data_IF_570009806103
#
_entry.id   IF_570009806103
#
_cell.length_a   1.000
_cell.length_b   1.000
_cell.length_c   1.000
_cell.angle_alpha   90.00
_cell.angle_beta   90.00
_cell.angle_gamma   90.00
#
_symmetry.space_group_name_H-M   'P 1'
#
loop_
_entity.id
_entity.type
_entity.pdbx_description
1 polymer ?
#
# COMPACT_ATOMS: atom_id res chain seq x y z
N UNK A 1 27.99 -53.25 -0.59
CA UNK A 1 27.09 -54.16 -0.64
C UNK A 1 25.70 -53.39 -0.56
N UNK A 2 25.02 -51.78 -0.51
CA UNK A 2 23.71 -51.17 -0.65
C UNK A 2 22.28 -52.43 -1.31
N UNK A 3 21.38 -52.29 0.04
CA UNK A 3 20.33 -53.31 -0.24
C UNK A 3 19.50 -52.53 -1.22
N UNK A 4 18.86 -52.95 -2.48
CA UNK A 4 18.38 -52.42 -3.37
C UNK A 4 16.51 -52.86 -3.11
N UNK A 5 16.48 -52.86 -1.88
CA UNK A 5 15.06 -54.23 -1.37
C UNK A 5 13.99 -52.71 -0.76
N UNK A 6 14.00 -51.66 -0.07
CA UNK A 6 12.77 -50.94 0.60
C UNK A 6 12.32 -50.30 -0.35
N UNK A 7 12.38 -50.14 -1.47
CA UNK A 7 11.56 -49.69 -2.54
C UNK A 7 10.70 -50.54 -3.69
N UNK A 8 11.36 -51.73 -3.28
CA UNK A 8 10.69 -52.85 -4.37
C UNK A 8 9.62 -53.45 -3.38
N UNK A 9 10.08 -53.13 -2.05
CA UNK A 9 9.38 -54.03 -0.74
C UNK A 9 7.74 -53.12 -0.56
N UNK A 10 8.04 -51.69 -0.66
CA UNK A 10 7.08 -50.88 -0.50
C UNK A 10 5.50 -50.94 -1.49
N UNK A 11 6.33 -51.56 -2.79
CA UNK A 11 5.52 -51.51 -3.93
C UNK A 11 4.32 -52.76 -3.91
N UNK A 12 5.18 -53.27 -3.05
CA UNK A 12 4.70 -54.94 -3.22
C UNK A 12 3.34 -55.28 -1.78
N UNK A 13 3.04 -54.06 -1.52
CA UNK A 13 2.16 -53.95 -0.34
C UNK A 13 0.94 -53.97 -0.81
N UNK A 14 -0.02 -54.72 -0.32
CA UNK A 14 -1.22 -54.91 -0.93
C UNK A 14 -2.38 -53.29 -0.99
N UNK A 15 -2.36 -53.04 -1.31
CA UNK A 15 -3.56 -52.00 -1.92
C UNK A 15 -4.91 -51.78 -1.09
N UNK A 16 -4.70 -50.90 0.14
CA UNK A 16 -5.76 -51.22 1.19
C UNK A 16 -7.27 -51.14 0.03
N UNK A 17 -8.19 -51.73 0.25
CA UNK A 17 -9.78 -51.49 -0.42
C UNK A 17 -10.53 -50.43 1.05
N UNK A 18 -10.96 -49.57 0.27
CA UNK A 18 -11.84 -48.74 1.35
C UNK A 18 -13.04 -49.31 1.38
N UNK A 19 -13.14 -48.79 3.13
CA UNK A 19 -14.56 -49.76 3.43
C UNK A 19 -15.65 -48.80 2.72
N UNK A 20 -16.98 -50.08 2.38
CA UNK A 20 -17.70 -49.65 1.67
C UNK A 20 -18.82 -48.04 2.37
N UNK A 21 -18.98 -47.26 1.42
CA UNK A 21 -19.67 -46.19 1.55
C UNK A 21 -18.80 -44.80 1.84
N UNK A 22 -17.29 -45.40 2.44
CA UNK A 22 -16.13 -43.86 1.88
C UNK A 22 -16.48 -42.98 1.82
N UNK A 23 -16.92 -42.98 -0.21
CA UNK A 23 -17.14 -42.19 -0.90
C UNK A 23 -17.95 -41.43 -0.60
N UNK A 24 -19.29 -41.96 -0.45
CA UNK A 24 -20.58 -40.93 0.31
C UNK A 24 -20.04 -40.48 1.87
N UNK A 25 -19.36 -40.83 2.84
CA UNK A 25 -19.14 -40.13 3.63
C UNK A 25 -18.03 -39.25 3.92
N UNK A 26 -17.49 -38.97 2.66
CA UNK A 26 -16.35 -37.58 2.21
C UNK A 26 -17.18 -36.75 1.10
N UNK A 27 -18.12 -37.48 0.57
CA UNK A 27 -19.18 -36.41 -0.43
C UNK A 27 -20.18 -35.52 0.82
N UNK A 28 -20.48 -35.72 1.91
CA UNK A 28 -21.03 -35.49 2.79
C UNK A 28 -20.37 -34.76 3.58
N UNK A 29 -19.03 -34.82 4.06
CA UNK A 29 -18.53 -33.51 4.55
C UNK A 29 -17.57 -32.67 3.91
N UNK A 30 -17.40 -32.78 2.54
CA UNK A 30 -17.25 -31.57 1.32
C UNK A 30 -18.03 -30.80 0.76
N UNK A 31 -18.36 -30.22 1.97
CA UNK A 31 -18.50 -28.77 1.50
C UNK A 31 -17.48 -27.96 0.77
N UNK A 32 -17.31 -28.11 -0.59
CA UNK A 32 -16.86 -26.95 -1.51
C UNK A 32 -17.92 -26.09 -1.37
N UNK A 33 -17.78 -24.98 -0.96
CA UNK A 33 -18.00 -23.56 -1.77
C UNK A 33 -17.82 -23.69 -3.27
N UNK A 34 -19.23 -23.72 -3.71
CA UNK A 34 -19.56 -23.38 -5.19
C UNK A 34 -18.59 -22.63 -5.89
N UNK A 35 -18.25 -22.98 -7.02
CA UNK A 35 -17.27 -22.12 -7.62
C UNK A 35 -18.20 -20.74 -7.51
N UNK A 36 -17.67 -19.71 -6.89
CA UNK A 36 -18.63 -18.24 -7.69
C UNK A 36 -18.73 -18.50 -9.18
N UNK A 37 -20.19 -18.45 -9.70
CA UNK A 37 -20.32 -18.50 -10.94
C UNK A 37 -19.20 -17.17 -11.64
N UNK A 38 -18.30 -17.33 -12.31
CA UNK A 38 -17.49 -16.49 -12.97
C UNK A 38 -18.54 -16.12 -14.25
N UNK A 39 -18.95 -15.15 -14.08
CA UNK A 39 -19.95 -14.67 -15.05
C UNK A 39 -18.90 -14.85 -16.62
N UNK A 40 -19.04 -16.08 -17.41
CA UNK A 40 -18.72 -15.90 -18.46
C UNK A 40 -19.17 -14.98 -19.14
N UNK A 41 -18.71 -13.39 -18.94
CA UNK A 41 -18.41 -12.26 -19.81
C UNK A 41 -18.34 -12.74 -21.40
N UNK A 42 -19.55 -13.52 -22.28
CA UNK A 42 -19.79 -13.49 -23.70
C UNK A 42 -19.81 -12.12 -23.85
N UNK A 43 -18.74 -11.97 -24.64
CA UNK A 43 -18.74 -10.84 -25.47
C UNK A 43 -19.33 -10.72 -26.23
N UNK A 44 -20.61 -9.94 -27.04
CA UNK A 44 -21.87 -10.09 -27.70
C UNK A 44 -20.28 -9.82 -28.94
N UNK A 45 -19.90 -10.64 -30.20
CA UNK A 45 -19.75 -10.12 -31.59
C UNK A 45 -19.97 -8.74 -31.54
N UNK A 46 -19.51 -7.81 -31.35
CA UNK A 46 -19.92 -5.82 -31.72
C UNK A 46 -20.03 -5.98 -33.40
N UNK A 47 -21.19 -5.29 -33.82
CA UNK A 47 -21.44 -5.13 -34.95
C UNK A 47 -20.61 -4.72 -35.86
N UNK A 48 -20.24 -4.93 -36.64
CA UNK A 48 -18.87 -4.47 -37.36
C UNK A 48 -19.50 -2.73 -37.35
N UNK A 49 -20.57 -2.03 -37.72
CA UNK A 49 -20.90 -0.56 -37.68
C UNK A 49 -20.62 -0.34 -36.66
N UNK A 50 -20.49 -0.75 -35.30
CA UNK A 50 -19.59 0.07 -33.97
C UNK A 50 -18.39 0.76 -34.02
N UNK A 51 -17.34 -0.67 -35.05
CA UNK A 51 -15.99 -0.30 -34.33
C UNK A 51 -15.15 0.83 -35.96
N UNK A 52 -16.25 0.78 -36.74
CA UNK A 52 -15.99 2.30 -37.60
C UNK A 52 -16.72 3.78 -37.36
N UNK A 53 -17.73 3.49 -36.27
CA UNK A 53 -18.71 4.71 -35.37
C UNK A 53 -17.56 5.65 -35.01
N UNK A 54 -16.10 5.37 -34.54
CA UNK A 54 -15.57 6.63 -34.56
C UNK A 54 -15.01 7.70 -35.32
N UNK A 55 -14.43 6.44 -36.41
CA UNK A 55 -14.12 7.34 -37.94
C UNK A 55 -14.81 8.37 -38.70
N UNK A 56 -16.38 7.51 -38.90
CA UNK A 56 -17.65 8.24 -38.92
C UNK A 56 -17.79 9.70 -37.95
N UNK A 57 -17.77 9.49 -37.36
CA UNK A 57 -18.00 10.62 -36.52
C UNK A 57 -17.14 11.87 -36.65
N UNK A 58 -16.01 11.66 -36.73
CA UNK A 58 -14.64 12.72 -36.71
C UNK A 58 -14.48 13.25 -38.45
N UNK A 59 -14.89 12.02 -39.50
CA UNK A 59 -14.97 12.40 -40.88
C UNK A 59 -16.00 13.94 -40.77
N UNK A 60 -16.76 13.56 -40.06
CA UNK A 60 -18.72 13.85 -40.62
C UNK A 60 -18.11 15.48 -39.91
N UNK A 61 -17.42 15.36 -38.73
CA UNK A 61 -16.88 16.70 -38.17
C UNK A 61 -16.53 17.78 -38.76
N UNK A 62 -15.03 17.19 -40.07
CA UNK A 62 -14.49 18.17 -40.76
C UNK A 62 -15.09 18.43 -41.78
N UNK A 63 -16.24 17.99 -42.81
CA UNK A 63 -17.19 18.13 -43.99
C UNK A 63 -18.10 19.06 -43.09
N UNK A 64 -18.83 19.52 -41.91
CA UNK A 64 -19.22 19.85 -41.35
C UNK A 64 -19.05 21.42 -41.25
N UNK A 65 -17.25 21.32 -40.67
CA UNK A 65 -16.59 22.62 -40.35
C UNK A 65 -15.96 23.44 -41.54
N UNK A 66 -15.50 22.64 -42.57
CA UNK A 66 -15.24 22.86 -43.59
C UNK A 66 -16.68 24.13 -44.46
N UNK A 67 -17.91 23.20 -44.64
CA UNK A 67 -19.10 24.01 -44.92
C UNK A 67 -19.20 25.56 -43.82
N UNK A 68 -19.38 25.11 -42.61
CA UNK A 68 -19.61 26.31 -42.01
C UNK A 68 -18.18 27.51 -42.39
N UNK A 69 -16.99 26.88 -42.54
CA UNK A 69 -16.48 28.18 -42.85
C UNK A 69 -16.70 28.74 -44.43
N UNK A 70 -16.96 27.73 -45.51
CA UNK A 70 -17.57 28.40 -46.60
C UNK A 70 -18.86 29.20 -46.78
N UNK A 71 -19.27 29.02 -45.70
CA UNK A 71 -20.87 30.23 -45.34
C UNK A 71 -20.26 31.15 -44.69
N UNK A 72 -19.41 31.02 -44.31
CA UNK A 72 -18.89 32.25 -43.00
C UNK A 72 -18.16 32.92 -44.07
N UNK A 73 -17.33 32.76 -44.96
CA UNK A 73 -16.43 33.41 -46.14
C UNK A 73 -17.28 34.04 -46.95
N UNK A 74 -18.32 33.66 -47.14
CA UNK A 74 -19.84 34.78 -47.94
C UNK A 74 -20.39 35.81 -47.16
N UNK A 75 -20.83 35.07 -46.02
CA UNK A 75 -21.26 36.05 -45.36
C UNK A 75 -20.01 37.77 -45.11
N UNK A 76 -18.83 37.11 -44.96
CA UNK A 76 -17.95 38.78 -44.82
C UNK A 76 -17.63 39.36 -45.90
N UNK A 77 -18.42 38.44 -47.01
CA UNK A 77 -18.22 39.07 -48.72
C UNK A 77 -19.17 40.00 -48.51
N UNK A 78 -20.15 39.39 -48.04
CA UNK A 78 -21.47 40.46 -48.05
C UNK A 78 -21.55 41.64 -47.11
N UNK A 79 -20.78 41.23 -46.19
CA UNK A 79 -20.33 42.57 -44.91
C UNK A 79 -19.54 43.43 -45.37
N UNK A 80 -18.65 43.40 -46.15
CA UNK A 80 -17.88 44.07 -46.79
C UNK A 80 -18.22 45.24 -47.89
N UNK A 81 -19.24 44.34 -48.54
CA UNK A 81 -19.86 44.91 -49.49
C UNK A 81 -21.09 46.04 -48.98
N UNK A 82 -21.69 45.78 -48.04
CA UNK A 82 -22.38 46.30 -47.25
C UNK A 82 -21.76 47.78 -46.38
N UNK A 83 -20.63 47.30 -46.30
CA UNK A 83 -19.45 48.20 -45.15
C UNK A 83 -19.05 49.36 -46.05
N UNK A 84 -19.01 49.12 -47.46
CA UNK A 84 -18.50 49.64 -49.02
C UNK A 84 -19.58 50.74 -49.23
N UNK A 85 -21.04 50.51 -48.78
CA UNK A 85 -21.79 51.33 -49.63
C UNK A 85 -21.99 52.52 -48.58
N UNK A 86 -21.95 53.87 -49.01
CA UNK A 86 -22.79 54.54 -48.04
C UNK A 86 -23.98 54.78 -47.51
N UNK A 87 -24.95 53.83 -47.29
CA UNK A 87 -25.84 53.51 -46.88
C UNK A 87 -25.37 52.85 -45.46
N UNK A 88 -24.30 51.81 -45.15
CA UNK A 88 -23.81 51.16 -44.74
C UNK A 88 -23.17 51.48 -43.31
N UNK A 89 -22.16 52.65 -43.77
CA UNK A 89 -21.36 53.98 -43.04
C UNK A 89 -22.80 54.56 -41.99
N UNK A 90 -24.37 55.17 -42.59
CA UNK A 90 -24.68 55.29 -41.82
C UNK A 90 -25.47 54.85 -40.83
N UNK A 91 -25.75 53.38 -41.33
CA UNK A 91 -26.36 52.44 -40.09
C UNK A 91 -25.54 52.26 -39.22
N UNK A 92 -24.30 51.50 -39.52
CA UNK A 92 -22.67 51.87 -38.82
C UNK A 92 -22.63 53.16 -37.57
N UNK A 93 -22.69 54.28 -38.11
CA UNK A 93 -22.80 55.01 -37.39
C UNK A 93 -24.18 55.19 -36.35
N UNK A 94 -25.30 55.11 -36.80
CA UNK A 94 -26.64 55.39 -36.13
C UNK A 94 -26.29 53.56 -34.58
N UNK A 95 -26.03 52.67 -35.16
CA UNK A 95 -25.53 51.68 -33.68
C UNK A 95 -24.60 51.44 -33.02
N UNK A 96 -23.40 52.79 -33.24
CA UNK A 96 -22.22 53.48 -32.44
C UNK A 96 -23.20 54.10 -31.58
N UNK A 97 -23.74 55.06 -32.04
CA UNK A 97 -24.97 56.43 -31.15
C UNK A 97 -25.26 55.79 -30.18
N UNK A 98 -26.23 54.49 -30.89
CA UNK A 98 -27.50 53.91 -30.08
C UNK A 98 -26.44 53.11 -28.78
N UNK A 99 -25.01 52.51 -29.50
CA UNK A 99 -24.54 51.34 -28.22
C UNK A 99 -24.35 52.34 -27.44
N UNK A 100 -23.62 53.98 -27.81
CA UNK A 100 -23.34 54.76 -26.67
C UNK A 100 -23.92 55.06 -25.91
N UNK A 101 -25.59 55.19 -26.27
CA UNK A 101 -26.17 55.68 -25.19
C UNK A 101 -27.21 54.52 -24.40
N UNK A 102 -26.51 53.38 -24.66
CA UNK A 102 -26.94 52.40 -23.65
C UNK A 102 -25.39 52.05 -22.84
N UNK A 103 -24.75 52.74 -22.37
CA UNK A 103 -23.51 52.47 -21.70
C UNK A 103 -23.87 53.28 -20.41
N UNK A 104 -24.92 52.91 -19.36
CA UNK A 104 -24.94 53.38 -18.24
C UNK A 104 -24.86 51.69 -17.94
N UNK A 105 -23.57 50.92 -17.60
CA UNK A 105 -23.32 49.69 -16.92
C UNK A 105 -23.21 50.10 -15.50
N UNK A 106 -24.07 49.68 -14.93
CA UNK A 106 -24.12 49.32 -12.98
C UNK A 106 -24.46 48.18 -13.16
N UNK A 107 -23.99 46.98 -11.85
CA UNK A 107 -22.26 47.63 -11.45
C UNK A 107 -21.10 46.72 -12.01
N UNK A 108 -20.14 47.44 -12.13
CA UNK A 108 -18.93 46.87 -12.61
C UNK A 108 -17.98 46.29 -11.23
N UNK A 109 -18.66 45.81 -9.85
CA UNK A 109 -17.58 45.78 -8.93
C UNK A 109 -18.18 43.97 -9.06
N UNK A 110 -18.96 43.17 -9.32
CA UNK A 110 -19.53 41.76 -9.03
C UNK A 110 -18.81 41.23 -10.80
N UNK A 111 -18.61 41.36 -11.70
CA UNK A 111 -17.72 40.91 -12.66
C UNK A 111 -16.30 41.44 -12.67
N UNK A 112 -16.01 42.65 -11.80
CA UNK A 112 -14.30 42.66 -11.29
C UNK A 112 -14.17 41.59 -10.24
N UNK A 113 -15.11 41.54 -9.04
CA UNK A 113 -14.96 40.56 -8.09
C UNK A 113 -14.52 38.76 -8.61
N UNK A 114 -15.26 38.63 -10.28
CA UNK A 114 -15.60 37.50 -10.51
C UNK A 114 -14.06 37.47 -11.44
N UNK A 115 -13.95 37.94 -12.06
CA UNK A 115 -12.74 38.36 -12.43
C UNK A 115 -11.25 37.61 -11.88
N UNK A 116 -11.17 39.04 -10.56
CA UNK A 116 -10.28 38.24 -9.19
C UNK A 116 -10.31 36.79 -9.35
N UNK A 117 -12.06 36.02 -8.45
CA UNK A 117 -11.65 34.67 -8.51
C UNK A 117 -11.31 33.61 -9.74
N UNK A 118 -11.70 34.23 -10.68
CA UNK A 118 -10.85 33.48 -11.63
C UNK A 118 -9.23 33.17 -12.04
N UNK A 119 -8.78 34.17 -11.67
CA UNK A 119 -7.40 34.56 -11.88
C UNK A 119 -6.62 34.02 -10.69
N UNK A 120 -7.18 34.32 -9.39
CA UNK A 120 -6.76 33.54 -8.50
C UNK A 120 -6.82 31.78 -8.91
N UNK A 121 -8.06 31.32 -8.98
CA UNK A 121 -8.45 30.18 -9.38
C UNK A 121 -7.32 29.13 -11.05
N UNK A 122 -6.89 30.38 -11.74
CA UNK A 122 -5.37 29.90 -12.53
C UNK A 122 -4.26 30.29 -12.38
N UNK A 123 -4.11 31.00 -10.99
CA UNK A 123 -2.73 30.67 -10.38
C UNK A 123 -2.97 29.86 -9.66
N UNK A 124 -3.54 28.97 -9.41
CA UNK A 124 -3.77 27.51 -8.15
C UNK A 124 -3.58 26.71 -8.72
N UNK A 125 -4.23 26.52 -10.55
CA UNK A 125 -4.05 25.24 -11.37
C UNK A 125 -3.26 25.23 -11.72
N UNK A 126 -2.08 26.57 -12.23
CA UNK A 126 -1.08 26.62 -12.75
C UNK A 126 0.11 26.01 -11.75
N UNK A 127 0.21 26.73 -10.27
CA UNK A 127 1.05 26.13 -9.29
C UNK A 127 0.75 24.40 -8.69
N UNK A 128 -0.60 23.80 -9.50
CA UNK A 128 -0.67 22.66 -9.22
C UNK A 128 0.00 22.06 -10.48
N UNK A 129 -0.19 22.42 -11.55
CA UNK A 129 0.44 21.94 -12.84
C UNK A 129 1.81 21.57 -12.83
N UNK A 130 2.51 22.50 -12.10
CA UNK A 130 3.92 22.87 -12.02
C UNK A 130 4.10 21.81 -10.82
N UNK A 131 3.49 22.00 -9.55
CA UNK A 131 4.24 20.58 -8.77
C UNK A 131 3.93 19.42 -9.37
N UNK A 132 2.94 19.19 -10.25
CA UNK A 132 3.09 17.63 -10.94
C UNK A 132 4.09 17.53 -11.68
N UNK A 133 4.78 18.39 -12.53
CA UNK A 133 6.00 18.54 -13.32
C UNK A 133 7.26 17.61 -12.82
N UNK A 134 7.55 18.59 -11.56
CA UNK A 134 8.42 18.27 -10.96
C UNK A 134 8.56 17.24 -10.17
N UNK A 135 7.22 16.52 -9.62
CA UNK A 135 7.01 15.51 -9.44
C UNK A 135 7.70 14.23 -10.41
N UNK A 136 7.36 14.43 -11.65
CA UNK A 136 7.44 13.85 -12.77
C UNK A 136 8.94 13.93 -12.98
N UNK A 137 9.87 15.06 -12.77
CA UNK A 137 10.80 15.36 -13.04
C UNK A 137 12.09 14.39 -12.09
N UNK A 138 11.43 14.31 -10.55
CA UNK A 138 11.87 13.68 -9.34
C UNK A 138 12.10 12.27 -9.45
N UNK A 139 10.75 12.01 -9.98
CA UNK A 139 10.17 10.28 -10.38
C UNK A 139 11.38 10.03 -11.77
N UNK A 140 11.85 11.19 -13.00
CA UNK A 140 12.81 10.58 -13.58
C UNK A 140 13.93 10.70 -13.02
N UNK A 141 14.75 11.44 -12.84
CA UNK A 141 15.51 11.21 -12.08
C UNK A 141 15.81 9.94 -10.96
N UNK A 142 14.73 9.68 -10.48
CA UNK A 142 14.77 8.76 -9.71
C UNK A 142 15.14 7.10 -10.26
N UNK A 143 14.13 7.19 -11.59
CA UNK A 143 14.12 5.86 -12.25
C UNK A 143 15.35 5.72 -12.78
N UNK A 144 16.36 6.91 -13.31
CA UNK A 144 17.41 6.99 -13.67
C UNK A 144 18.65 6.87 -12.78
N UNK A 145 18.41 7.21 -11.61
CA UNK A 145 19.68 6.47 -10.35
C UNK A 145 19.37 5.10 -10.49
N UNK A 146 18.36 4.71 -10.48
CA UNK A 146 17.84 2.74 -10.01
C UNK A 146 18.56 2.56 -11.43
N UNK A 147 18.39 2.69 -12.62
CA UNK A 147 19.27 2.03 -13.71
C UNK A 147 20.47 2.02 -13.79
N UNK A 148 21.10 3.31 -13.23
CA UNK A 148 22.48 3.23 -12.95
C UNK A 148 22.94 2.33 -11.72
N UNK A 149 22.11 2.18 -11.10
CA UNK A 149 22.77 1.30 -9.78
C UNK A 149 22.62 -0.34 -10.20
N UNK A 150 21.52 -0.48 -11.28
CA UNK A 150 21.13 -2.01 -11.54
C UNK A 150 22.43 -2.24 -12.90
N UNK A 151 22.75 -1.09 -13.23
CA UNK A 151 23.99 -0.81 -14.22
C UNK A 151 25.30 -1.61 -13.55
N UNK A 152 25.46 -0.63 -12.43
CA UNK A 152 26.48 -0.97 -11.32
C UNK A 152 26.62 -2.32 -11.12
N UNK A 153 25.98 -2.93 -10.62
CA UNK A 153 25.57 -4.77 -10.24
C UNK A 153 25.53 -5.46 -11.81
N UNK A 154 26.96 -5.87 -11.99
CA UNK A 154 26.68 -7.54 -13.49
C UNK A 154 26.15 -8.28 -12.56
N UNK A 155 25.21 -9.10 -13.19
CA UNK A 155 25.00 -10.30 -12.99
C UNK A 155 24.42 -10.59 -11.54
N UNK A 156 23.78 -9.77 -11.19
CA UNK A 156 22.37 -10.13 -10.15
C UNK A 156 21.23 -9.83 -10.71
N UNK A 157 20.74 -10.97 -10.95
CA UNK A 157 19.30 -10.27 -11.41
C UNK A 157 18.14 -9.53 -10.50
N UNK A 158 17.17 -8.92 -11.25
CA UNK A 158 16.21 -8.18 -10.47
C UNK A 158 15.36 -9.15 -9.44
N UNK A 159 15.08 -10.80 -9.41
CA UNK A 159 15.00 -11.72 -8.58
C UNK A 159 15.72 -12.34 -7.61
N UNK A 160 16.97 -12.35 -7.96
CA UNK A 160 18.02 -12.48 -6.93
C UNK A 160 18.00 -11.63 -6.04
N UNK A 161 17.69 -10.27 -6.50
CA UNK A 161 17.98 -9.00 -5.18
C UNK A 161 16.61 -9.17 -4.00
N UNK A 162 15.25 -9.59 -5.14
CA UNK A 162 14.01 -9.99 -4.15
C UNK A 162 14.25 -11.11 -3.52
N UNK A 163 14.69 -11.94 -3.94
CA UNK A 163 15.41 -12.89 -2.94
C UNK A 163 16.10 -13.23 -2.01
N UNK A 164 16.88 -11.76 -2.06
CA UNK A 164 18.51 -11.55 -0.90
C UNK A 164 17.71 -10.70 -0.20
N UNK A 165 16.80 -9.61 -0.69
CA UNK A 165 15.75 -8.83 0.16
C UNK A 165 14.60 -9.53 1.45
N UNK A 166 14.07 -11.01 0.78
CA UNK A 166 13.33 -11.57 1.68
C UNK A 166 14.37 -12.49 2.46
N UNK A 167 15.60 -12.82 1.92
CA UNK A 167 16.37 -13.88 3.04
C UNK A 167 16.59 -13.16 3.96
N UNK A 168 17.39 -11.93 4.08
CA UNK A 168 17.45 -10.63 4.86
C UNK A 168 16.69 -10.72 6.11
N UNK A 169 15.18 -9.96 5.18
CA UNK A 169 14.02 -9.94 6.08
C UNK A 169 13.92 -11.00 6.89
N UNK A 170 13.91 -12.69 6.57
CA UNK A 170 13.79 -13.56 7.24
C UNK A 170 15.05 -13.86 8.48
N UNK A 171 16.02 -13.69 7.94
CA UNK A 171 17.43 -13.26 9.00
C UNK A 171 17.25 -12.31 10.37
N UNK A 172 16.71 -11.08 9.60
CA UNK A 172 16.28 -10.17 10.46
C UNK A 172 15.05 -10.45 11.57
N UNK A 173 14.21 -11.12 11.20
CA UNK A 173 13.09 -11.68 12.13
C UNK A 173 13.16 -12.68 12.75
N UNK A 174 14.79 -13.73 12.40
CA UNK A 174 14.96 -14.83 13.32
C UNK A 174 16.11 -14.44 14.32
N UNK A 175 16.52 -13.35 14.19
CA UNK A 175 17.42 -12.59 15.26
C UNK A 175 16.55 -12.04 15.98
N UNK A 176 15.21 -11.42 15.61
CA UNK A 176 14.48 -10.69 16.71
C UNK A 176 13.92 -11.88 17.25
N UNK A 177 13.59 -12.60 16.93
CA UNK A 177 13.12 -13.90 17.49
C UNK A 177 14.22 -14.52 19.21
N UNK A 178 15.61 -14.23 18.66
CA UNK A 178 16.70 -14.92 19.43
C UNK A 178 16.79 -13.69 20.77
N UNK A 179 16.70 -12.31 20.50
CA UNK A 179 16.04 -11.43 21.05
C UNK A 179 15.40 -11.56 22.02
N UNK A 180 13.74 -11.80 21.05
CA UNK A 180 13.20 -12.03 22.40
C UNK A 180 12.83 -13.33 23.33
N UNK A 181 14.12 -14.40 22.91
CA UNK A 181 13.97 -15.70 23.80
C UNK A 181 14.76 -15.14 25.02
N UNK A 182 16.18 -13.90 24.47
CA UNK A 182 16.63 -13.96 25.77
C UNK A 182 16.34 -12.96 26.58
N UNK A 183 15.35 -12.14 26.36
CA UNK A 183 14.42 -11.70 27.37
C UNK A 183 14.08 -12.56 27.57
N UNK A 184 12.76 -13.40 27.05
CA UNK A 184 12.35 -14.70 28.21
C UNK A 184 13.09 -15.32 28.87
N UNK A 185 14.30 -15.84 28.48
CA UNK A 185 15.22 -16.06 29.54
C UNK A 185 15.68 -15.07 31.03
N UNK A 186 15.83 -13.91 30.22
CA UNK A 186 16.13 -12.85 31.73
C UNK A 186 14.86 -12.17 32.34
N UNK A 187 13.89 -12.61 32.16
CA UNK A 187 12.28 -12.57 32.60
C UNK A 187 12.36 -13.22 33.40
N UNK A 188 12.22 -14.53 33.61
CA UNK A 188 12.20 -16.15 34.47
C UNK A 188 13.75 -16.07 35.31
N UNK A 189 14.74 -15.88 34.65
CA UNK A 189 15.97 -15.44 35.92
C UNK A 189 15.81 -14.90 36.92
N UNK A 190 14.65 -13.31 36.44
CA UNK A 190 14.42 -12.51 37.16
C UNK A 190 13.12 -13.25 38.36
N UNK A 191 12.44 -13.76 37.62
CA UNK A 191 11.15 -14.18 38.70
C UNK A 191 11.85 -15.06 39.83
N UNK A 192 13.02 -15.93 39.34
CA UNK A 192 13.09 -16.86 40.21
C UNK A 192 14.14 -16.36 41.37
N UNK A 193 14.05 -15.16 41.58
CA UNK A 193 14.84 -14.14 42.93
C UNK A 193 13.60 -13.33 43.55
N UNK A 194 12.26 -12.93 42.57
CA UNK A 194 11.25 -12.42 43.00
C UNK A 194 9.99 -12.85 43.42
N UNK A 195 10.06 -13.56 43.84
CA UNK A 195 8.12 -14.56 43.80
C UNK A 195 7.95 -15.39 42.84
N UNK A 196 8.33 -15.87 42.04
CA UNK A 196 7.64 -15.81 40.69
C UNK A 196 7.18 -14.46 39.95
N UNK A 197 7.19 -13.62 40.45
CA UNK A 197 6.80 -12.01 40.01
C UNK A 197 7.45 -11.59 38.92
N UNK A 198 7.28 -11.18 38.02
CA UNK A 198 7.75 -10.57 36.46
C UNK A 198 7.84 -9.27 36.71
N UNK A 199 9.03 -8.59 36.80
CA UNK A 199 9.68 -6.65 37.03
C UNK A 199 8.00 -6.24 36.39
N UNK A 200 7.97 -4.40 36.54
CA UNK A 200 7.37 -3.56 35.83
C UNK A 200 7.84 -3.04 34.25
N UNK A 201 9.22 -2.86 34.85
CA UNK A 201 10.12 -2.60 32.85
C UNK A 201 11.05 -3.57 32.49
N UNK A 202 11.31 -3.67 31.81
CA UNK A 202 13.15 -3.82 31.16
C UNK A 202 14.02 -3.20 31.91
N UNK A 203 14.21 -1.91 32.40
CA UNK A 203 14.99 -1.30 33.17
C UNK A 203 14.99 -1.86 34.74
N UNK A 204 13.81 -2.72 35.14
CA UNK A 204 14.01 -3.07 36.17
C UNK A 204 14.85 -4.47 36.32
N UNK A 205 15.11 -5.02 35.15
CA UNK A 205 15.75 -6.21 35.06
C UNK A 205 17.14 -6.52 34.30
N UNK A 206 17.68 -5.27 34.55
CA UNK A 206 18.99 -4.84 33.73
C UNK A 206 20.03 -5.83 33.50
N UNK A 207 20.19 -6.33 35.24
CA UNK A 207 21.18 -7.38 35.80
C UNK A 207 21.11 -8.54 34.78
N UNK A 208 19.77 -9.26 34.41
CA UNK A 208 19.50 -10.49 33.50
C UNK A 208 19.96 -10.22 32.11
N UNK A 209 19.49 -8.91 31.72
CA UNK A 209 19.56 -8.88 29.97
C UNK A 209 20.70 -8.68 29.17
N UNK A 210 22.06 -8.64 30.33
CA UNK A 210 23.24 -8.55 29.63
C UNK A 210 24.00 -7.18 28.99
N UNK A 211 22.71 -7.16 27.56
CA UNK A 211 23.25 -5.73 26.56
C UNK A 211 21.10 -5.30 26.57
N UNK A 212 21.90 -3.74 26.64
CA UNK A 212 20.93 -2.99 26.49
C UNK A 212 20.36 -2.92 24.94
N UNK A 213 21.39 -3.78 24.05
CA UNK A 213 21.03 -4.13 22.45
C UNK A 213 19.71 -5.14 22.45
N UNK A 214 19.67 -6.22 22.89
CA UNK A 214 18.71 -7.10 22.86
C UNK A 214 17.34 -6.69 23.02
N UNK A 215 17.24 -5.36 23.58
CA UNK A 215 16.13 -4.48 23.38
C UNK A 215 15.70 -3.57 22.45
N UNK A 216 16.50 -4.34 20.92
CA UNK A 216 16.33 -3.59 19.70
C UNK A 216 15.71 -4.80 18.93
N UNK A 217 14.73 -4.56 18.18
CA UNK A 217 14.55 -5.14 16.87
C UNK A 217 15.67 -4.90 16.08
N UNK A 218 16.04 -6.01 15.45
CA UNK A 218 17.27 -5.81 14.21
C UNK A 218 16.89 -5.16 13.24
N UNK A 219 15.63 -5.08 12.66
CA UNK A 219 14.56 -4.60 11.74
C UNK A 219 14.49 -3.06 12.08
N UNK A 220 14.60 -2.65 13.13
CA UNK A 220 14.69 -1.38 13.85
C UNK A 220 15.68 -0.10 13.48
N UNK A 221 15.35 0.28 12.33
CA UNK A 221 16.19 1.59 12.34
C UNK A 221 15.84 2.98 12.09
N UNK A 222 14.54 3.11 13.13
CA UNK A 222 14.20 4.52 13.80
C UNK A 222 14.90 4.93 15.02
N UNK A 223 15.33 3.33 15.65
CA UNK A 223 15.40 3.51 17.20
C UNK A 223 16.93 3.10 17.30
N UNK A 224 18.04 4.10 17.93
CA UNK A 224 19.26 3.64 17.84
C UNK A 224 19.20 2.43 19.25
N UNK A 225 20.60 1.81 18.99
CA UNK A 225 20.78 0.97 20.25
C UNK A 225 21.20 1.94 21.04
N UNK A 226 21.50 1.32 22.79
CA UNK A 226 21.60 2.48 23.86
C UNK A 226 22.87 1.43 24.05
N UNK A 227 23.96 2.20 23.93
CA UNK A 227 25.72 1.96 23.96
C UNK A 227 25.76 1.07 25.96
N UNK A 228 25.19 1.76 26.57
CA UNK A 228 24.97 0.84 28.03
C UNK A 228 23.77 1.33 28.77
N UNK A 229 23.59 0.77 29.94
CA UNK A 229 22.46 0.69 30.80
C UNK A 229 22.29 1.76 30.91
N UNK A 230 23.36 2.93 31.57
CA UNK A 230 23.22 4.28 31.96
C UNK A 230 22.69 5.01 31.23
N UNK A 231 22.65 5.02 29.33
CA UNK A 231 21.86 6.02 28.28
C UNK A 231 20.89 5.04 27.98
N UNK A 232 20.80 3.94 28.75
CA UNK A 232 18.98 3.42 27.74
C UNK A 232 17.82 4.24 28.56
N UNK A 233 17.13 3.87 27.64
CA UNK A 233 15.71 5.32 27.54
C UNK A 233 14.53 4.30 26.56
N UNK A 234 13.29 4.71 27.23
CA UNK A 234 12.64 4.26 26.40
C UNK A 234 12.68 4.60 24.77
N UNK A 235 13.29 5.38 24.41
CA UNK A 235 13.50 5.40 23.39
C UNK A 235 14.67 4.99 22.40
N UNK A 236 15.29 3.59 23.11
CA UNK A 236 15.89 2.63 22.93
C UNK A 236 15.67 1.30 23.03
N UNK A 237 14.27 0.95 22.47
CA UNK A 237 13.51 -0.01 22.77
C UNK A 237 12.64 -0.53 21.79
N UNK A 238 13.01 -1.39 20.87
CA UNK A 238 11.70 -1.97 19.80
C UNK A 238 10.54 -2.65 20.26
N UNK A 239 10.67 -3.40 21.21
CA UNK A 239 9.75 -4.54 22.23
C UNK A 239 8.59 -3.53 23.04
N UNK A 240 7.35 -4.15 23.23
CA UNK A 240 6.55 -3.32 23.83
C UNK A 240 6.85 -4.79 25.21
N UNK A 241 6.72 -3.98 26.28
CA UNK A 241 6.22 -4.99 27.85
C UNK A 241 5.15 -5.05 27.93
N UNK A 242 4.46 -6.19 28.31
CA UNK A 242 3.31 -7.07 29.11
C UNK A 242 3.01 -7.84 29.98
N UNK A 243 4.55 -7.90 30.76
CA UNK A 243 4.75 -8.98 31.67
C UNK A 243 4.16 -8.16 32.94
N UNK A 244 4.30 -6.75 33.07
CA UNK A 244 4.12 -5.95 34.53
C UNK A 244 2.80 -6.26 35.04
N UNK A 245 3.42 -6.82 36.67
CA UNK A 245 2.52 -7.45 37.60
C UNK A 245 1.62 -8.74 37.05
N UNK A 246 2.68 -9.63 36.39
CA UNK A 246 2.62 -11.03 35.66
C UNK A 246 3.06 -12.17 36.72
N UNK A 247 2.99 -13.01 36.78
CA UNK A 247 3.77 -14.08 37.36
C UNK A 247 4.02 -15.63 36.47
N UNK A 248 4.98 -16.79 37.04
CA UNK A 248 5.04 -17.54 36.63
C UNK A 248 3.63 -18.33 36.60
N UNK A 249 3.06 -18.18 37.18
CA UNK A 249 1.65 -18.87 36.72
C UNK A 249 0.90 -18.49 35.88
N UNK A 250 1.08 -17.82 34.63
CA UNK A 250 0.33 -17.42 33.87
C UNK A 250 1.45 -17.70 32.33
N UNK A 251 1.62 -18.88 32.05
CA UNK A 251 2.83 -19.15 31.41
C UNK A 251 2.27 -18.52 29.98
N UNK A 252 0.96 -19.08 29.63
CA UNK A 252 0.81 -18.83 27.58
C UNK A 252 0.17 -17.11 27.54
N UNK A 253 0.23 -16.30 28.80
CA UNK A 253 0.29 -14.49 28.62
C UNK A 253 1.54 -14.17 27.70
N UNK A 254 1.54 -13.15 27.01
CA UNK A 254 2.25 -12.47 26.45
C UNK A 254 3.29 -11.50 27.29
N UNK A 255 4.15 -12.15 27.01
CA UNK A 255 5.04 -11.41 28.20
C UNK A 255 5.70 -9.68 27.13
N UNK A 256 6.39 -10.09 26.25
CA UNK A 256 6.57 -9.21 24.83
C UNK A 256 6.52 -9.28 23.83
N UNK A 257 6.45 -7.75 23.41
CA UNK A 257 5.65 -7.84 21.56
C UNK A 257 6.54 -7.29 20.52
N UNK A 258 7.05 -7.90 19.58
CA UNK A 258 8.07 -6.95 18.61
C UNK A 258 6.86 -6.05 17.58
N UNK A 259 7.27 -4.99 17.45
CA UNK A 259 6.02 -3.57 16.95
C UNK A 259 6.63 -4.12 15.44
N UNK A 260 7.50 -4.05 14.70
CA UNK A 260 7.90 -4.65 13.64
C UNK A 260 7.77 -6.15 12.75
N UNK A 261 8.23 -6.94 13.50
CA UNK A 261 7.61 -8.17 13.09
C UNK A 261 6.19 -9.07 13.22
N UNK A 262 5.75 -8.53 14.21
CA UNK A 262 4.69 -9.00 15.12
C UNK A 262 4.75 -9.94 16.06
N UNK A 263 6.24 -10.58 15.86
CA UNK A 263 6.80 -11.60 17.19
C UNK A 263 6.32 -11.41 18.14
N UNK A 264 5.99 -12.75 19.17
CA UNK A 264 5.35 -12.90 20.69
C UNK A 264 5.96 -13.36 21.69
N UNK A 265 6.99 -13.14 22.69
CA UNK A 265 7.20 -13.96 23.68
C UNK A 265 6.14 -14.05 24.52
N UNK A 266 5.95 -15.23 25.41
CA UNK A 266 5.31 -15.88 26.28
C UNK A 266 6.07 -15.59 27.46
N UNK A 267 4.99 -15.58 29.00
CA UNK A 267 5.79 -15.67 29.93
C UNK A 267 6.18 -16.88 30.62
N UNK A 268 6.58 -18.22 29.87
CA UNK A 268 7.10 -19.30 29.36
C UNK A 268 8.12 -19.20 28.99
N UNK A 269 9.00 -18.27 28.26
CA UNK A 269 10.04 -17.94 27.25
C UNK A 269 9.69 -18.23 26.18
N UNK A 270 8.91 -19.04 25.86
CA UNK A 270 8.84 -19.23 24.37
C UNK A 270 8.00 -17.90 23.74
N UNK A 271 8.53 -18.44 22.30
CA UNK A 271 8.51 -17.53 21.40
C UNK A 271 7.45 -17.88 20.45
N UNK A 272 6.53 -17.38 19.86
CA UNK A 272 5.53 -17.15 19.02
C UNK A 272 5.69 -16.70 16.94
N UNK A 273 6.25 -16.87 16.34
CA UNK A 273 6.90 -16.27 15.03
C UNK A 273 5.13 -15.79 14.42
N UNK A 274 5.02 -14.37 13.84
CA UNK A 274 4.25 -14.03 13.09
C UNK A 274 4.47 -14.41 11.49
N UNK A 275 3.93 -15.24 11.08
CA UNK A 275 3.32 -15.54 9.82
C UNK A 275 2.87 -14.36 8.67
N UNK A 276 4.11 -14.06 7.63
CA UNK A 276 4.62 -12.75 6.94
C UNK A 276 2.90 -11.94 6.72
N UNK A 277 1.60 -12.80 7.03
CA UNK A 277 0.68 -11.80 6.36
C UNK A 277 -0.04 -11.20 8.37
N UNK A 278 0.82 -11.59 9.62
CA UNK A 278 0.24 -11.29 10.92
C UNK A 278 -1.19 -11.71 11.26
N UNK A 279 -1.60 -12.55 10.82
CA UNK A 279 -2.73 -12.81 10.39
C UNK A 279 -3.15 -13.85 11.66
N UNK A 280 -2.11 -14.90 11.53
CA UNK A 280 -2.43 -16.18 12.26
C UNK A 280 -2.37 -15.77 14.19
N UNK A 281 -1.09 -14.84 14.53
CA UNK A 281 -1.09 -14.90 15.77
C UNK A 281 -2.25 -14.08 15.96
N UNK A 282 -2.94 -12.95 15.71
CA UNK A 282 -3.71 -11.78 15.88
C UNK A 282 -5.49 -13.03 16.65
N UNK A 283 -5.31 -13.98 15.11
CA UNK A 283 -6.61 -14.82 15.57
C UNK A 283 -6.29 -15.76 16.94
N UNK A 284 -5.09 -15.86 17.33
CA UNK A 284 -4.51 -17.29 18.36
C UNK A 284 -4.63 -15.87 19.78
N UNK A 285 -4.65 -14.57 19.86
CA UNK A 285 -4.23 -13.82 20.87
C UNK A 285 -5.91 -13.23 21.73
N UNK A 286 -5.82 -14.20 22.87
CA UNK A 286 -7.05 -13.61 23.32
C UNK A 286 -7.06 -12.19 24.77
N UNK A 287 -7.86 -11.48 25.18
CA UNK A 287 -7.70 -10.52 25.88
C UNK A 287 -8.46 -11.08 27.12
N UNK A 288 -8.02 -11.03 28.50
CA UNK A 288 -8.92 -11.52 29.65
C UNK A 288 -8.36 -11.04 30.47
N UNK A 289 -8.75 -9.70 31.40
CA UNK A 289 -8.96 -8.75 31.99
C UNK A 289 -7.92 -7.78 31.88
N UNK A 290 -7.59 -7.24 30.83
CA UNK A 290 -7.03 -6.57 30.23
C UNK A 290 -5.34 -6.95 29.59
N UNK A 291 -5.25 -8.46 30.30
CA UNK A 291 -3.95 -8.99 29.54
C UNK A 291 -4.25 -10.07 28.50
N UNK A 292 -2.57 -9.84 27.68
CA UNK A 292 -3.19 -10.56 26.39
C UNK A 292 -2.53 -12.00 26.80
N UNK A 293 -3.41 -13.09 26.11
CA UNK A 293 -3.17 -14.29 26.39
C UNK A 293 -2.35 -15.50 24.97
N UNK A 294 -1.74 -15.98 24.28
CA UNK A 294 -1.68 -17.26 23.11
C UNK A 294 -2.36 -18.33 23.27
N UNK A 295 -3.35 -18.59 22.55
CA UNK A 295 -4.34 -19.76 22.61
C UNK A 295 -4.95 -20.16 21.48
#
# INVERSE_FOLDING_TARGET
MNPPDLESILRAAPRPVPPAGLQQKLNRHVRLEAPIARESNHVPSSSWLKRWWPTFVFGGGIVACAAALVTQKSALRNARALAASPAGSAVISKALSESAALVEVAPGQDRRAEMGRLRAELTQLQALTDSIRQLAAENQQLQRALAEAEAALPGISPEDLEEAKAAQERALSIQCVNNLKQVGLALRVWASSHRDTFPSTFLSMTNELGSPKVLICPADTAHPPAVDWASSSSANVSYEFLAAGGTEGEPTRVATRCLIHGNIGLCDGSVQMSRGDGSNLKTQLVTRDGKLFFE
#
